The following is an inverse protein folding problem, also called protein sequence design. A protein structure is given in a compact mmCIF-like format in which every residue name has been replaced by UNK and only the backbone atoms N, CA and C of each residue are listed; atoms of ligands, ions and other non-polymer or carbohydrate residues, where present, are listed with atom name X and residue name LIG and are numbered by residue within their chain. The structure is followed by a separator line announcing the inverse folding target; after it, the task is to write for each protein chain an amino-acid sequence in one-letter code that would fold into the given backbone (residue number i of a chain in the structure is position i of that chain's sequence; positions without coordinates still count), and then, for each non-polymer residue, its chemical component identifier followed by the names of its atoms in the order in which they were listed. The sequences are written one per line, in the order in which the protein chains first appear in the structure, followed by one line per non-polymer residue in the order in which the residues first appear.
data_IF_754585887873
#
_entry.id   IF_754585887873
#
_cell.length_a   1.000
_cell.length_b   1.000
_cell.length_c   1.000
_cell.angle_alpha   90.00
_cell.angle_beta   90.00
_cell.angle_gamma   90.00
#
_symmetry.space_group_name_H-M   'P 1'
#
loop_
_entity.id
_entity.type
_entity.pdbx_description
1 polymer ?
#
# COMPACT_ATOMS: atom_id res chain seq x y z
N UNK A 1 11.31 -5.74 11.16
CA UNK A 1 10.68 -6.94 10.66
C UNK A 1 9.81 -6.69 9.53
N UNK A 2 9.32 -6.56 8.54
CA UNK A 2 8.62 -5.91 7.10
C UNK A 2 7.34 -6.33 7.24
N UNK A 3 6.76 -5.49 8.73
CA UNK A 3 5.24 -5.53 9.27
C UNK A 3 4.58 -5.45 7.97
N UNK A 4 4.66 -4.89 6.96
CA UNK A 4 3.59 -4.85 5.35
C UNK A 4 3.74 -5.85 4.80
N UNK A 5 4.87 -7.03 4.43
CA UNK A 5 4.73 -7.82 4.46
C UNK A 5 3.75 -9.24 4.87
N UNK A 6 3.76 -8.78 6.46
CA UNK A 6 2.32 -9.94 7.08
C UNK A 6 0.87 -10.00 6.60
N UNK A 7 0.44 -8.52 6.14
CA UNK A 7 -0.61 -8.17 5.74
C UNK A 7 -1.49 -9.50 5.15
N UNK A 8 -3.00 -9.41 5.68
CA UNK A 8 -3.63 -10.16 4.68
C UNK A 8 -4.15 -9.53 3.36
N UNK A 9 -3.22 -9.04 2.84
CA UNK A 9 -3.97 -8.28 1.52
C UNK A 9 -2.15 -7.85 0.93
N UNK A 10 -2.40 -8.19 -0.44
CA UNK A 10 -1.07 -7.87 -0.83
C UNK A 10 -0.79 -6.61 -1.37
N UNK A 11 -0.17 -5.48 -0.83
CA UNK A 11 0.71 -4.37 -1.07
C UNK A 11 1.44 -4.02 -2.03
N UNK A 12 1.39 -2.61 -2.76
CA UNK A 12 2.10 -1.85 -4.18
C UNK A 12 2.22 -0.63 -3.99
N UNK A 13 3.66 -0.15 -3.84
CA UNK A 13 4.00 0.84 -3.39
C UNK A 13 4.40 2.14 -4.75
N UNK A 14 3.41 3.38 -4.82
CA UNK A 14 3.89 3.72 -6.10
C UNK A 14 4.29 5.37 -5.81
N UNK A 15 5.23 5.55 -5.33
CA UNK A 15 5.94 7.27 -5.65
C UNK A 15 7.73 6.75 -4.99
N UNK A 16 8.68 7.90 -6.36
CA UNK A 16 10.40 7.84 -5.53
C UNK A 16 10.27 8.73 -4.61
N UNK A 17 10.19 8.21 -3.43
CA UNK A 17 11.13 8.69 -2.19
C UNK A 17 11.97 7.33 -2.16
N UNK A 18 13.07 7.70 -2.86
CA UNK A 18 14.10 6.24 -3.06
C UNK A 18 13.53 5.36 -4.25
N UNK A 19 14.64 4.56 -4.45
CA UNK A 19 14.36 3.71 -5.69
C UNK A 19 13.89 2.24 -5.54
N UNK A 20 13.82 1.95 -4.44
CA UNK A 20 13.19 0.32 -3.89
C UNK A 20 11.90 0.47 -3.00
N UNK A 21 11.28 -0.64 -2.88
CA UNK A 21 10.47 -1.07 -2.02
C UNK A 21 10.73 -0.39 -0.94
N UNK A 22 12.08 -1.04 0.14
CA UNK A 22 12.31 -0.56 1.45
C UNK A 22 12.18 0.70 1.59
N UNK A 23 12.35 1.64 0.46
CA UNK A 23 12.77 3.06 0.69
C UNK A 23 10.92 3.95 0.66
N UNK A 24 10.32 3.24 0.17
CA UNK A 24 8.53 3.64 -0.05
C UNK A 24 8.15 2.99 1.40
N UNK A 25 8.67 1.91 1.55
CA UNK A 25 7.57 1.58 2.40
C UNK A 25 8.23 2.03 4.02
N UNK A 26 9.48 2.21 3.96
CA UNK A 26 10.22 3.05 5.33
C UNK A 26 9.26 4.39 6.06
N UNK A 27 8.73 4.91 5.83
CA UNK A 27 7.97 5.77 6.44
C UNK A 27 6.56 5.21 7.18
N UNK A 28 6.13 4.61 6.44
CA UNK A 28 5.08 3.40 6.91
C UNK A 28 5.26 2.65 8.11
N UNK A 29 6.54 1.74 7.77
CA UNK A 29 7.05 0.74 8.72
C UNK A 29 6.83 1.62 9.63
N UNK A 30 7.93 2.65 9.81
CA UNK A 30 8.15 3.33 10.96
C UNK A 30 6.98 4.26 12.12
N UNK A 31 5.87 4.51 11.17
CA UNK A 31 4.52 4.72 11.99
C UNK A 31 3.85 3.28 12.65
N UNK A 32 4.00 2.29 11.97
CA UNK A 32 3.78 1.24 12.68
C UNK A 32 4.36 0.93 13.87
N UNK A 33 5.75 0.63 13.76
CA UNK A 33 6.53 0.96 14.94
C UNK A 33 6.28 1.91 16.00
N UNK A 34 5.79 2.71 15.90
CA UNK A 34 5.12 3.79 17.07
C UNK A 34 3.73 2.90 17.23
N UNK A 35 3.39 2.38 17.12
CA UNK A 35 1.93 2.18 17.20
C UNK A 35 2.17 0.32 17.69
N UNK A 36 2.72 -0.39 18.57
CA UNK A 36 2.75 -1.17 18.89
C UNK A 36 1.27 -2.18 19.19
N UNK A 37 0.20 -1.64 19.76
CA UNK A 37 -0.41 -1.93 20.16
C UNK A 37 -1.75 -1.60 18.93
N UNK A 38 -1.62 -1.12 17.91
CA UNK A 38 -2.36 -1.85 16.63
C UNK A 38 -1.35 -3.10 15.46
N UNK A 39 -0.21 -3.04 16.21
CA UNK A 39 0.16 -3.89 15.18
C UNK A 39 -0.80 -5.18 15.50
N UNK A 40 -1.02 -5.85 16.63
CA UNK A 40 -1.63 -6.71 17.21
C UNK A 40 -3.14 -6.90 16.24
N UNK A 41 -4.07 -5.93 16.04
CA UNK A 41 -5.03 -5.71 15.12
C UNK A 41 -5.49 -5.94 13.66
N UNK A 42 -3.57 -5.80 13.53
CA UNK A 42 -3.09 -5.94 11.63
C UNK A 42 -4.48 -7.18 11.06
N UNK A 43 -4.42 -8.12 12.30
CA UNK A 43 -5.39 -9.39 11.03
C UNK A 43 -6.48 -9.00 10.89
N UNK A 44 -6.91 -7.69 11.54
CA UNK A 44 -8.53 -7.55 10.99
C UNK A 44 -8.23 -6.65 9.53
N UNK A 45 -9.03 -7.32 8.95
CA UNK A 45 -8.55 -6.63 7.54
C UNK A 45 -9.30 -5.03 6.98
N UNK A 46 -10.53 -4.89 7.90
CA UNK A 46 -10.70 -3.29 8.09
C UNK A 46 -10.01 -2.46 9.19
N UNK A 47 -9.51 -2.97 10.07
CA UNK A 47 -8.41 -1.73 11.14
C UNK A 47 -7.13 -1.82 10.09
N UNK A 48 -6.52 -2.87 9.94
CA UNK A 48 -5.55 -2.90 9.21
C UNK A 48 -5.27 -1.72 7.88
N UNK A 49 -6.65 -1.88 7.35
CA UNK A 49 -6.19 -0.90 5.85
C UNK A 49 -6.78 0.63 6.26
N UNK A 50 -7.49 0.79 7.14
CA UNK A 50 -7.95 1.84 8.19
C UNK A 50 -6.73 2.65 9.19
N UNK A 51 -5.76 1.68 9.23
CA UNK A 51 -4.40 1.87 9.83
C UNK A 51 -3.46 2.33 8.66
N UNK A 52 -3.58 1.86 7.89
CA UNK A 52 -2.63 2.28 6.65
C UNK A 52 -3.18 3.55 5.94
N UNK A 53 -4.41 3.67 6.11
CA UNK A 53 -4.69 5.03 5.42
C UNK A 53 -4.41 6.34 6.38
N UNK A 54 -4.50 6.17 7.20
CA UNK A 54 -3.67 7.03 8.57
C UNK A 54 -1.96 6.64 7.74
N UNK A 55 -1.93 6.07 8.33
CA UNK A 55 -0.44 6.10 7.80
C UNK A 55 0.45 6.57 6.47
N UNK A 56 -0.50 6.62 5.73
CA UNK A 56 -0.52 6.89 4.30
C UNK A 56 -0.33 8.89 4.58
N UNK A 57 -1.35 8.78 5.20
CA UNK A 57 -1.95 10.23 4.87
C UNK A 57 -0.55 11.22 6.04
N UNK A 58 -0.18 10.65 6.53
CA UNK A 58 1.07 11.37 7.72
C UNK A 58 2.37 11.37 7.03
N UNK A 59 2.38 10.63 6.12
CA UNK A 59 3.45 10.54 4.66
C UNK A 59 3.19 11.10 3.23
N UNK A 60 2.19 12.09 3.33
CA UNK A 60 1.94 12.34 2.09
C UNK A 60 1.45 11.72 1.41
N UNK A 61 0.50 10.17 1.35
CA UNK A 61 0.55 9.33 0.34
C UNK A 61 -1.37 8.83 0.72
N UNK A 62 -1.38 8.13 -0.37
CA UNK A 62 -3.19 7.92 -0.61
C UNK A 62 -2.85 6.67 -0.62
N UNK A 63 -4.05 6.08 0.06
CA UNK A 63 -4.16 4.30 -0.09
C UNK A 63 -5.62 4.09 -1.24
N UNK A 64 -4.89 3.41 -2.53
CA UNK A 64 -6.22 3.09 -3.25
C UNK A 64 -6.60 1.56 -3.23
N UNK A 65 -7.79 1.17 -2.86
CA UNK A 65 -8.05 -0.31 -2.86
C UNK A 65 -8.41 -1.01 -3.72
N UNK A 66 -7.91 -2.31 -4.48
CA UNK A 66 -8.96 -2.89 -5.96
C UNK A 66 -8.74 -4.40 -5.35
N UNK A 67 -9.71 -5.08 -5.45
CA UNK A 67 -10.26 -6.57 -5.86
C UNK A 67 -9.50 -6.85 -6.84
N UNK A 68 -8.26 -7.90 -6.40
CA UNK A 68 -7.32 -8.67 -7.51
C UNK A 68 -8.33 -9.50 -8.37
N UNK A 69 -7.98 -9.31 -10.08
CA UNK A 69 -9.28 -9.33 -11.28
C UNK A 69 -8.70 -11.31 -11.49
N UNK A 70 -9.69 -11.56 -11.24
CA UNK A 70 -10.14 -12.79 -11.09
C UNK A 70 -9.61 -14.69 -11.38
N UNK A 71 -8.36 -14.29 -11.02
CA UNK A 71 -7.60 -15.80 -10.76
C UNK A 71 -7.20 -15.90 -9.21
N UNK A 72 -7.13 -14.47 -8.16
CA UNK A 72 -6.82 -15.05 -6.94
C UNK A 72 -7.85 -14.11 -6.22
N UNK A 73 -8.30 -14.55 -4.68
CA UNK A 73 -9.94 -13.49 -4.72
C UNK A 73 -8.45 -12.87 -3.22
N UNK A 74 -8.01 -11.62 -3.55
CA UNK A 74 -7.40 -11.00 -2.19
C UNK A 74 -7.49 -9.72 -3.01
N UNK A 75 -7.64 -8.78 -1.96
CA UNK A 75 -7.74 -7.41 -2.27
C UNK A 75 -6.12 -7.28 -2.36
N UNK A 76 -5.77 -6.01 -3.23
CA UNK A 76 -4.79 -5.33 -3.82
C UNK A 76 -4.47 -4.03 -2.88
N UNK A 77 -4.04 -3.80 -2.00
CA UNK A 77 -3.57 -2.08 -1.52
C UNK A 77 -2.75 -1.39 -1.96
N UNK A 78 -2.95 -0.30 -3.21
CA UNK A 78 -1.85 0.58 -3.47
C UNK A 78 -1.72 1.42 -2.30
N UNK A 79 -0.16 2.37 -2.36
CA UNK A 79 -0.20 3.76 -1.74
C UNK A 79 1.09 3.99 -2.25
N UNK A 80 -0.14 4.98 -2.61
CA UNK A 80 0.75 6.04 -3.93
C UNK A 80 1.10 7.67 -3.18
N UNK A 81 2.01 7.96 -3.71
CA UNK A 81 2.46 9.58 -3.14
C UNK A 81 1.12 10.53 -3.73
N UNK A 82 0.69 11.38 -3.40
CA UNK A 82 -0.18 12.63 -3.34
C UNK A 82 0.59 13.35 -4.71
N UNK A 83 0.05 13.82 -5.47
CA UNK A 83 0.68 14.86 -7.26
C UNK A 83 1.85 13.33 -8.36
N UNK A 84 1.63 11.96 -8.16
CA UNK A 84 2.27 11.70 -9.05
C UNK A 84 1.67 11.31 -10.24
N UNK A 85 0.30 11.37 -10.07
CA UNK A 85 -0.57 11.32 -11.42
C UNK A 85 -1.50 12.26 -11.62
N UNK A 86 -1.10 13.10 -12.63
CA UNK A 86 -1.79 14.38 -13.57
C UNK A 86 -3.06 14.41 -12.78
N UNK A 87 -4.24 13.10 -12.99
CA UNK A 87 -5.14 12.58 -12.63
C UNK A 87 -5.65 11.15 -12.29
N UNK A 88 -6.94 11.00 -12.12
CA UNK A 88 -7.49 9.43 -11.87
C UNK A 88 -7.37 8.72 -13.23
N UNK A 89 -7.36 9.29 -14.01
CA UNK A 89 -7.12 8.38 -15.11
C UNK A 89 -5.63 7.54 -15.20
N UNK A 90 -4.66 8.12 -15.42
CA UNK A 90 -3.71 7.76 -15.23
C UNK A 90 -3.28 7.13 -14.36
N UNK A 91 -3.41 7.18 -12.82
CA UNK A 91 -3.22 6.30 -12.17
C UNK A 91 -3.85 5.26 -12.46
N UNK A 92 -5.40 4.74 -12.31
CA UNK A 92 -5.59 3.89 -13.11
C UNK A 92 -4.84 2.91 -14.32
N UNK A 93 -4.31 3.40 -15.05
CA UNK A 93 -4.23 3.34 -16.12
C UNK A 93 -2.89 2.37 -15.85
N UNK A 94 -1.88 3.03 -14.80
CA UNK A 94 -0.70 2.72 -14.28
C UNK A 94 -1.29 1.12 -13.33
N UNK A 95 -2.18 1.27 -12.43
CA UNK A 95 -2.52 0.24 -11.42
C UNK A 95 -3.09 -0.81 -12.50
N UNK A 96 -3.35 -0.47 -13.40
CA UNK A 96 -3.91 -2.03 -14.62
C UNK A 96 -2.90 -2.28 -15.57
N UNK A 97 -1.85 -1.91 -15.24
CA UNK A 97 -0.65 -2.05 -16.38
C UNK A 97 -0.19 -3.71 -15.83
N UNK A 98 -0.66 -4.24 -17.03
CA UNK A 98 0.40 -6.01 -15.99
C UNK A 98 1.26 -6.21 -15.76
N UNK A 99 2.33 -5.24 -15.65
CA UNK A 99 3.51 -5.25 -15.85
C UNK A 99 3.77 -4.92 -14.43
N UNK A 100 2.89 -3.82 -13.74
CA UNK A 100 2.79 -3.48 -11.93
C UNK A 100 1.88 -4.67 -11.83
N UNK A 101 1.08 -5.08 -11.97
CA UNK A 101 0.55 -6.39 -11.25
C UNK A 101 1.07 -7.18 -10.95
N UNK A 102 2.53 -7.94 -12.04
CA UNK A 102 3.21 -8.29 -11.78
C UNK A 102 4.01 -8.31 -10.75
N UNK A 103 4.50 -7.41 -10.25
CA UNK A 103 5.27 -6.78 -8.92
C UNK A 103 5.04 -7.61 -7.29
N UNK A 104 3.18 -7.72 -8.11
CA UNK A 104 2.83 -8.28 -6.51
C UNK A 104 2.36 -9.84 -6.60
N UNK A 105 3.31 -10.25 -7.50
CA UNK A 105 3.26 -12.21 -7.32
C UNK A 105 4.27 -12.53 -6.72
#
# INVERSE_FOLDING_TARGET
MDYLRRMPFTVAFIDKKGQTYQDSSKGLNDYIERHPLAAARLHQPKFAAKFLEMAAHNNGMQVVRRPADTQVKRELVYIIRKGVFKNEEAMWRFINDPSNLNIVR
#
